data_IF_993277457693
#
_entry.id   IF_993277457693
#
_cell.length_a   1.000
_cell.length_b   1.000
_cell.length_c   1.000
_cell.angle_alpha   90.00
_cell.angle_beta   90.00
_cell.angle_gamma   90.00
#
_symmetry.space_group_name_H-M   'P 1'
#
loop_
_entity.id
_entity.type
_entity.pdbx_description
1 polymer ?
#
# COMPACT_ATOMS: atom_id res chain seq x y z
N UNK A 1 -7.09 2.22 4.32
CA UNK A 1 -8.43 2.20 4.20
C UNK A 1 -9.27 1.55 3.41
N UNK A 2 -9.88 1.79 3.31
CA UNK A 2 -11.42 0.76 2.38
C UNK A 2 -12.41 1.14 1.63
N UNK A 3 -13.14 1.31 0.55
CA UNK A 3 -13.88 1.98 0.13
C UNK A 3 -15.36 1.39 0.72
N UNK A 4 -15.25 0.46 1.15
CA UNK A 4 -16.68 -0.52 1.44
C UNK A 4 -16.96 -0.25 2.90
N UNK A 5 -16.16 0.73 3.69
CA UNK A 5 -15.96 0.62 5.05
C UNK A 5 -16.34 2.14 5.52
N UNK A 6 -16.92 2.53 6.33
CA UNK A 6 -17.39 3.65 7.42
C UNK A 6 -16.20 3.69 8.74
N UNK A 7 -16.16 4.97 8.94
CA UNK A 7 -15.77 4.59 10.59
C UNK A 7 -16.16 5.85 11.35
N UNK A 8 -16.61 6.06 12.63
CA UNK A 8 -16.42 6.83 13.34
C UNK A 8 -15.96 8.02 13.48
N UNK A 9 -16.65 9.33 13.63
CA UNK A 9 -15.66 10.39 13.19
C UNK A 9 -15.19 11.00 15.24
N UNK A 10 -15.33 10.14 15.91
CA UNK A 10 -14.79 10.42 17.23
C UNK A 10 -14.19 8.99 17.92
N UNK A 11 -14.88 7.83 17.50
CA UNK A 11 -13.74 6.67 17.43
C UNK A 11 -13.41 5.98 16.22
N UNK A 12 -12.24 5.99 15.97
CA UNK A 12 -11.29 5.46 14.92
C UNK A 12 -11.70 4.09 14.60
N UNK A 13 -11.85 3.46 16.13
CA UNK A 13 -11.74 2.00 15.64
C UNK A 13 -13.13 1.17 15.80
N UNK A 14 -14.03 1.80 15.59
CA UNK A 14 -15.67 1.86 15.45
C UNK A 14 -15.45 1.91 13.73
N UNK A 15 -15.38 0.58 13.00
CA UNK A 15 -15.46 0.26 11.68
C UNK A 15 -16.37 -0.14 11.72
N UNK A 16 -16.80 0.13 10.18
CA UNK A 16 -18.59 -0.55 9.67
C UNK A 16 -18.46 -0.78 8.39
N UNK A 17 -18.98 -2.10 8.01
CA UNK A 17 -18.77 -2.69 6.33
C UNK A 17 -20.10 -1.89 6.24
N UNK A 18 -20.14 -1.57 4.68
CA UNK A 18 -21.07 -0.92 4.09
C UNK A 18 -21.44 -2.11 2.74
N UNK A 19 -23.23 -2.28 3.09
CA UNK A 19 -23.69 -2.61 2.02
C UNK A 19 -24.17 -1.91 0.47
N UNK A 20 -24.35 -0.78 0.86
CA UNK A 20 -24.53 0.00 -0.38
C UNK A 20 -23.66 1.13 -0.31
N UNK A 21 -23.57 1.87 -1.33
CA UNK A 21 -22.11 2.60 -1.91
C UNK A 21 -22.36 4.19 -1.36
N UNK A 22 -23.43 4.41 -0.76
CA UNK A 22 -23.47 5.78 -0.16
C UNK A 22 -23.23 6.06 1.37
N UNK A 23 -22.96 6.62 1.92
CA UNK A 23 -23.05 7.43 3.09
C UNK A 23 -23.23 8.92 3.40
N UNK A 24 -24.51 8.57 4.37
CA UNK A 24 -25.37 9.94 3.97
C UNK A 24 -25.19 10.45 5.67
N UNK A 25 -25.41 11.85 5.57
CA UNK A 25 -25.63 12.89 6.42
C UNK A 25 -27.00 12.35 7.39
N UNK A 26 -26.89 12.07 9.04
CA UNK A 26 -27.19 10.68 10.00
C UNK A 26 -27.15 9.66 9.89
N UNK A 27 -26.12 8.82 9.02
CA UNK A 27 -25.55 7.49 9.29
C UNK A 27 -24.41 7.73 10.68
N UNK A 28 -25.13 6.92 11.49
CA UNK A 28 -24.26 7.42 12.75
C UNK A 28 -23.66 6.03 13.52
N UNK A 29 -22.58 5.81 14.15
CA UNK A 29 -22.50 4.91 14.99
C UNK A 29 -22.73 4.85 15.96
N UNK A 30 -23.06 3.64 17.04
CA UNK A 30 -23.12 3.20 17.92
C UNK A 30 -23.26 4.22 19.05
N UNK A 31 -22.11 5.07 19.30
CA UNK A 31 -21.96 6.38 19.96
C UNK A 31 -22.59 7.35 19.63
N UNK A 32 -23.54 7.68 18.68
CA UNK A 32 -24.51 8.74 18.09
C UNK A 32 -24.02 9.52 16.96
N UNK A 33 -22.21 9.43 16.73
CA UNK A 33 -21.74 9.93 16.25
C UNK A 33 -21.65 9.95 14.53
N UNK A 34 -21.52 10.81 13.64
CA UNK A 34 -21.60 10.59 12.70
C UNK A 34 -20.36 9.86 12.02
N UNK A 35 -20.84 9.14 10.87
CA UNK A 35 -19.69 8.66 10.17
C UNK A 35 -19.21 8.91 9.35
N UNK A 36 -17.76 8.61 8.75
CA UNK A 36 -17.24 8.76 7.54
C UNK A 36 -16.41 7.49 7.11
N UNK A 37 -16.17 7.77 5.77
CA UNK A 37 -15.63 6.84 4.88
C UNK A 37 -14.29 6.35 5.38
N UNK A 38 -14.41 5.12 5.35
CA UNK A 38 -12.91 4.37 5.91
C UNK A 38 -11.70 4.40 5.34
N UNK A 39 -11.33 5.75 4.68
CA UNK A 39 -10.50 5.85 3.97
C UNK A 39 -9.42 6.76 5.04
N UNK A 40 -8.03 6.97 4.39
CA UNK A 40 -7.04 8.31 4.81
C UNK A 40 -6.83 9.08 3.56
N UNK A 41 -7.11 10.30 4.48
CA UNK A 41 -6.68 11.72 3.79
C UNK A 41 -5.83 12.22 3.53
N UNK A 42 -5.13 13.43 2.81
CA UNK A 42 -4.44 13.40 3.33
C UNK A 42 -4.01 14.18 4.41
N UNK A 43 -3.09 14.62 4.78
CA UNK A 43 -2.71 14.86 6.50
C UNK A 43 -2.83 14.42 7.46
N UNK A 44 -3.81 13.12 7.18
CA UNK A 44 -4.30 12.15 8.01
C UNK A 44 -3.00 11.12 8.21
N UNK A 45 -3.02 10.65 9.43
CA UNK A 45 -1.52 8.83 9.79
C UNK A 45 -2.45 8.27 9.39
N UNK A 46 -1.33 7.58 8.31
CA UNK A 46 -1.50 6.21 7.64
C UNK A 46 -1.56 5.17 8.71
N UNK A 47 -2.75 4.75 9.02
CA UNK A 47 -2.70 3.14 10.18
C UNK A 47 -1.54 1.69 9.44
N UNK A 48 -1.17 1.53 10.67
CA UNK A 48 -0.11 0.37 10.55
C UNK A 48 1.07 0.47 9.39
N UNK A 49 1.78 1.91 9.11
CA UNK A 49 2.83 2.31 8.10
C UNK A 49 4.18 1.99 9.22
N UNK A 50 3.92 1.77 10.91
CA UNK A 50 5.35 1.25 11.42
C UNK A 50 5.24 -0.23 11.03
N UNK A 51 4.39 -0.88 11.21
CA UNK A 51 4.22 -2.11 11.18
C UNK A 51 4.39 -2.68 9.68
N UNK A 52 4.41 -2.24 8.58
CA UNK A 52 4.48 -2.04 6.97
C UNK A 52 6.15 -2.13 7.26
N UNK A 53 6.92 -0.97 7.81
CA UNK A 53 7.78 -0.85 7.63
C UNK A 53 8.72 -2.17 8.40
N UNK A 54 8.33 -2.73 9.57
CA UNK A 54 8.95 -3.87 10.27
C UNK A 54 9.06 -5.06 8.92
N UNK A 55 7.82 -5.52 8.66
CA UNK A 55 7.45 -6.63 7.56
C UNK A 55 8.19 -6.06 6.28
N UNK A 56 8.54 -4.83 6.01
CA UNK A 56 9.75 -4.71 4.83
C UNK A 56 11.09 -5.02 4.83
N UNK A 57 11.26 -4.40 6.15
CA UNK A 57 12.82 -4.83 6.80
C UNK A 57 13.14 -6.32 6.82
N UNK A 58 11.97 -7.14 7.34
CA UNK A 58 12.36 -8.58 7.07
C UNK A 58 12.07 -9.39 6.20
N UNK A 59 11.75 -9.03 4.90
CA UNK A 59 11.46 -9.10 3.56
C UNK A 59 12.94 -9.65 2.68
N UNK A 60 12.94 -11.05 2.47
CA UNK A 60 13.86 -11.40 1.19
C UNK A 60 14.02 -10.87 0.12
N UNK A 61 12.82 -10.60 -0.27
CA UNK A 61 12.32 -9.34 -1.59
C UNK A 61 11.35 -8.84 -1.53
N UNK A 62 11.03 -7.40 -2.60
CA UNK A 62 10.23 -6.63 -2.25
C UNK A 62 9.68 -5.82 -3.51
N UNK A 63 8.70 -5.78 -4.13
CA UNK A 63 7.88 -5.27 -5.28
C UNK A 63 7.12 -3.82 -4.57
N UNK A 64 7.62 -3.43 -5.81
CA UNK A 64 6.89 -1.61 -5.78
C UNK A 64 5.85 -1.97 -7.24
N UNK A 65 4.41 -1.86 -7.19
CA UNK A 65 3.80 -2.00 -8.04
C UNK A 65 2.85 -1.31 -8.57
N UNK A 66 2.48 0.03 -9.78
CA UNK A 66 1.49 0.69 -9.76
C UNK A 66 0.92 1.81 -9.36
N UNK A 67 2.54 2.08 -8.76
CA UNK A 67 2.55 3.49 -8.09
C UNK A 67 3.27 4.27 -8.51
N UNK A 68 3.20 5.67 -8.50
CA UNK A 68 4.11 6.18 -8.90
C UNK A 68 5.19 6.87 -7.67
N UNK A 69 5.35 5.87 -6.75
CA UNK A 69 6.84 6.92 -5.58
C UNK A 69 6.49 7.74 -5.17
N UNK A 70 5.66 8.62 -4.90
CA UNK A 70 5.52 10.11 -4.53
C UNK A 70 4.62 10.34 -3.56
N UNK A 71 4.13 9.27 -3.17
CA UNK A 71 3.25 9.30 -1.69
C UNK A 71 3.60 8.56 -0.62
N UNK A 72 4.02 9.65 0.18
CA UNK A 72 4.72 9.29 1.79
C UNK A 72 3.42 9.18 2.72
N UNK A 73 3.65 8.25 3.73
CA UNK A 73 4.93 7.40 3.91
C UNK A 73 4.90 6.05 3.50
N UNK A 74 4.12 6.01 2.44
CA UNK A 74 4.34 4.74 1.87
C UNK A 74 5.34 4.26 0.74
N UNK A 75 5.50 5.07 -0.06
CA UNK A 75 6.77 5.35 -0.96
C UNK A 75 8.19 5.20 0.15
N UNK A 76 8.05 5.23 1.40
CA UNK A 76 9.69 5.50 1.87
C UNK A 76 9.74 3.69 2.39
N UNK A 77 8.49 2.87 2.33
CA UNK A 77 8.57 1.61 2.85
C UNK A 77 10.10 0.89 1.96
N UNK A 78 10.20 1.00 0.64
CA UNK A 78 11.42 0.83 -0.26
C UNK A 78 13.06 0.95 0.76
N UNK A 79 13.02 1.79 1.79
CA UNK A 79 13.72 2.06 2.23
C UNK A 79 14.10 1.34 3.25
N UNK A 80 13.48 0.76 3.89
CA UNK A 80 13.46 -0.26 5.07
C UNK A 80 13.71 -1.44 4.91
N UNK A 81 13.83 -2.00 3.68
CA UNK A 81 14.46 -3.20 2.99
C UNK A 81 15.88 -3.21 3.11
N UNK A 82 16.19 -4.85 3.30
CA UNK A 82 17.64 -4.74 3.71
C UNK A 82 18.18 -4.45 1.77
N UNK A 83 19.18 -3.81 1.88
CA UNK A 83 20.61 -3.28 1.36
C UNK A 83 20.33 -4.65 -0.18
N UNK A 84 20.40 -5.99 0.74
CA UNK A 84 21.03 -7.27 0.05
C UNK A 84 20.04 -7.80 -1.29
N UNK A 85 18.62 -7.61 -0.35
CA UNK A 85 17.33 -8.14 -0.64
C UNK A 85 17.04 -7.68 -2.44
N UNK A 86 16.65 -8.14 -3.14
CA UNK A 86 16.35 -7.92 -4.78
C UNK A 86 15.11 -7.17 -4.51
N UNK A 87 14.78 -6.09 -5.36
CA UNK A 87 13.72 -5.31 -5.17
C UNK A 87 13.19 -4.82 -6.47
N UNK A 88 12.12 -4.85 -6.45
CA UNK A 88 11.32 -4.78 -8.26
C UNK A 88 10.65 -3.35 -8.71
N UNK A 89 10.79 -2.86 -9.26
CA UNK A 89 9.51 -1.35 -9.39
C UNK A 89 9.19 -1.79 -10.54
N UNK A 90 7.60 -1.94 -10.74
CA UNK A 90 6.58 -2.46 -12.20
C UNK A 90 6.01 -1.10 -12.10
N UNK A 91 6.28 0.01 -13.13
CA UNK A 91 5.05 0.91 -13.27
C UNK A 91 5.79 1.16 -15.02
N UNK A 92 4.55 1.64 -15.21
CA UNK A 92 5.10 2.21 -17.20
C UNK A 92 5.33 3.55 -16.90
N UNK A 93 5.39 4.30 -16.35
CA UNK A 93 5.93 5.50 -15.90
C UNK A 93 7.67 5.38 -14.81
N UNK A 94 7.89 4.32 -14.67
CA UNK A 94 8.84 3.82 -13.52
C UNK A 94 10.19 4.66 -13.77
N UNK A 95 10.80 5.38 -12.79
CA UNK A 95 11.66 5.62 -12.92
C UNK A 95 13.60 5.69 -12.01
N UNK A 96 14.05 5.71 -12.39
CA UNK A 96 15.57 5.45 -11.72
C UNK A 96 15.32 5.79 -10.17
N UNK A 97 15.37 5.59 -9.01
CA UNK A 97 15.50 6.04 -7.99
C UNK A 97 16.80 5.80 -6.84
N UNK A 98 17.67 7.04 -7.08
CA UNK A 98 19.09 6.83 -6.40
C UNK A 98 19.08 6.00 -5.04
N UNK A 99 19.87 5.34 -4.63
CA UNK A 99 20.61 4.87 -3.62
C UNK A 99 20.01 3.82 -2.77
N UNK A 100 19.21 2.83 -3.83
CA UNK A 100 18.67 1.48 -3.65
C UNK A 100 19.49 0.69 -4.27
N UNK A 101 20.00 -0.48 -3.67
CA UNK A 101 20.51 -1.77 -3.78
C UNK A 101 19.77 -2.72 -4.15
N UNK A 102 20.58 -3.40 -5.29
CA UNK A 102 19.59 -4.46 -6.29
C UNK A 102 18.17 -4.13 -6.56
N UNK A 103 17.74 -3.64 -6.46
CA UNK A 103 16.92 -2.41 -7.81
C UNK A 103 16.55 -2.90 -9.34
N UNK A 104 15.77 -3.83 -9.46
CA UNK A 104 15.05 -3.97 -11.23
C UNK A 104 14.33 -2.99 -11.31
N UNK A 105 13.81 -2.60 -12.09
CA UNK A 105 13.13 -1.64 -12.46
C UNK A 105 12.04 -1.93 -14.25
N UNK A 106 10.77 -2.36 -14.07
CA UNK A 106 10.22 -2.75 -15.28
C UNK A 106 9.06 -1.82 -15.59
N UNK A 107 9.07 -0.90 -16.38
CA UNK A 107 8.98 0.29 -17.01
C UNK A 107 7.51 -0.42 -18.23
N UNK A 108 6.75 -1.28 -17.84
CA UNK A 108 5.24 -2.01 -18.55
C UNK A 108 4.43 -1.64 -16.78
N UNK A 109 3.21 -2.15 -17.70
CA UNK A 109 2.00 -2.70 -17.15
C UNK A 109 1.74 -3.34 -16.04
N UNK A 110 1.54 -3.81 -14.86
CA UNK A 110 1.74 -4.83 -14.21
C UNK A 110 0.81 -5.91 -14.21
N UNK A 111 -0.11 -6.22 -15.40
CA UNK A 111 -0.68 -7.38 -15.88
C UNK A 111 0.15 -8.06 -17.05
N UNK A 112 0.98 -7.28 -18.13
CA UNK A 112 2.12 -7.84 -18.72
C UNK A 112 3.40 -9.02 -17.71
N UNK A 113 4.16 -7.88 -16.77
CA UNK A 113 5.43 -7.81 -16.60
C UNK A 113 5.16 -8.26 -15.14
N UNK A 114 4.27 -8.76 -14.61
CA UNK A 114 4.06 -9.25 -13.09
C UNK A 114 3.95 -11.37 -13.38
N UNK A 115 3.33 -11.68 -14.65
CA UNK A 115 3.49 -12.57 -14.85
C UNK A 115 5.04 -13.69 -14.84
N UNK A 116 5.45 -12.83 -16.18
CA UNK A 116 6.60 -13.29 -16.37
C UNK A 116 7.68 -13.01 -15.32
N UNK A 117 7.66 -11.99 -14.45
CA UNK A 117 8.50 -12.00 -13.11
C UNK A 117 8.58 -13.03 -11.99
N UNK A 118 6.81 -13.71 -11.79
CA UNK A 118 7.05 -14.25 -10.66
C UNK A 118 7.19 -15.27 -11.27
N UNK A 119 7.10 -15.84 -12.29
CA UNK A 119 7.65 -17.15 -13.26
C UNK A 119 9.24 -17.11 -12.72
N UNK A 120 9.95 -16.39 -13.62
CA UNK A 120 11.10 -16.08 -12.82
C UNK A 120 11.66 -16.69 -11.45
N UNK A 121 10.94 -15.54 -10.56
CA UNK A 121 11.32 -15.60 -9.34
C UNK A 121 10.91 -17.20 -8.60
N UNK A 122 9.90 -17.96 -9.23
CA UNK A 122 9.07 -19.01 -8.82
C UNK A 122 10.61 -19.90 -8.63
N UNK A 123 10.38 -19.75 -10.12
CA UNK A 123 12.33 -20.97 -10.61
C UNK A 123 13.41 -20.58 -9.95
N UNK A 124 13.88 -19.38 -9.56
CA UNK A 124 14.86 -19.15 -8.80
C UNK A 124 14.86 -19.23 -7.25
N UNK A 125 14.19 -19.23 -6.66
CA UNK A 125 13.47 -19.29 -5.63
C UNK A 125 12.60 -20.83 -5.15
N UNK A 126 13.11 -21.61 -6.39
CA UNK A 126 12.27 -23.05 -6.09
C UNK A 126 13.40 -23.96 -5.19
#
# INVERSE_FOLDING_TARGET
>A
GELKKARSTIDPNLVYTLDHWELKPGDKCEKGSQLRPHIVWFGEPVPLIEKAAEIAKSADLFMVVGTSMVVYPAAGLVHYVSREAPKFYVDPKAFMLHGLAHLEIYRKKAGEALPLLVDRLLRDFS
#
